data_IF_282817357492
#
_entry.id   IF_282817357492
#
_cell.length_a   1.000
_cell.length_b   1.000
_cell.length_c   1.000
_cell.angle_alpha   90.00
_cell.angle_beta   90.00
_cell.angle_gamma   90.00
#
_symmetry.space_group_name_H-M   'P 1'
#
loop_
_entity.id
_entity.type
_entity.pdbx_description
1 polymer ?
#
# COMPACT_ATOMS: atom_id res chain seq x y z
N UNK A 1 -15.29 12.43 -22.39
CA UNK A 1 -16.09 11.46 -20.78
C UNK A 1 -16.70 12.75 -19.98
N UNK A 2 -18.06 11.85 -19.40
CA UNK A 2 -18.94 12.32 -18.76
C UNK A 2 -19.18 12.04 -17.06
N UNK A 3 -19.56 12.59 -16.57
CA UNK A 3 -19.32 12.44 -15.06
C UNK A 3 -19.71 11.46 -14.22
N UNK A 4 -20.65 10.54 -14.94
CA UNK A 4 -20.50 9.37 -14.35
C UNK A 4 -19.50 8.05 -14.59
N UNK A 5 -19.00 8.11 -16.13
CA UNK A 5 -17.80 7.58 -16.40
C UNK A 5 -16.51 7.93 -15.45
N UNK A 6 -16.14 9.10 -15.13
CA UNK A 6 -15.09 9.79 -14.46
C UNK A 6 -15.04 9.06 -12.81
N UNK A 7 -16.15 8.94 -11.98
CA UNK A 7 -16.23 8.30 -11.14
C UNK A 7 -16.64 6.58 -11.45
N UNK A 8 -16.97 5.82 -12.43
CA UNK A 8 -16.37 4.65 -12.16
C UNK A 8 -15.30 4.03 -12.42
N UNK A 9 -14.48 5.29 -12.74
CA UNK A 9 -12.81 4.82 -13.41
C UNK A 9 -12.09 5.20 -11.73
N UNK A 10 -12.61 5.97 -10.59
CA UNK A 10 -12.34 6.38 -10.01
C UNK A 10 -12.87 5.73 -8.83
N UNK A 11 -13.80 4.67 -8.20
CA UNK A 11 -14.06 3.71 -7.59
C UNK A 11 -13.52 2.68 -7.91
N UNK A 12 -13.11 2.32 -9.45
CA UNK A 12 -12.24 1.19 -9.86
C UNK A 12 -11.06 1.02 -9.13
N UNK A 13 -9.91 2.32 -9.29
CA UNK A 13 -8.58 2.71 -8.13
C UNK A 13 -8.92 2.59 -7.13
N UNK A 14 -9.45 2.75 -6.52
CA UNK A 14 -10.04 2.37 -5.23
C UNK A 14 -10.25 1.31 -4.74
N UNK A 15 -10.80 0.36 -5.31
CA UNK A 15 -10.89 -0.92 -5.10
C UNK A 15 -9.54 -1.98 -5.22
N UNK A 16 -9.03 -1.08 -6.00
CA UNK A 16 -7.62 -1.40 -6.53
C UNK A 16 -6.36 -1.73 -5.36
N UNK A 17 -6.41 -0.10 -5.06
CA UNK A 17 -5.86 0.29 -4.01
C UNK A 17 -5.92 -0.34 -2.80
N UNK A 18 -7.19 -0.46 -2.47
CA UNK A 18 -7.76 -1.72 -1.09
C UNK A 18 -7.43 -3.18 -0.73
N UNK A 19 -7.23 -3.49 -2.46
CA UNK A 19 -7.08 -4.93 -3.01
C UNK A 19 -5.51 -4.82 -2.54
N UNK A 20 -4.80 -3.91 -2.76
CA UNK A 20 -3.34 -3.83 -2.77
C UNK A 20 -2.69 -3.68 -1.21
N UNK A 21 -3.52 -2.68 -0.49
CA UNK A 21 -3.49 -2.68 1.01
C UNK A 21 -3.29 -4.24 1.76
N UNK A 22 -4.59 -5.03 1.46
CA UNK A 22 -4.63 -6.12 1.86
C UNK A 22 -3.74 -7.19 1.81
N UNK A 23 -2.82 -7.66 0.18
CA UNK A 23 -1.85 -7.85 0.14
C UNK A 23 -0.63 -7.47 0.78
N UNK A 24 -0.98 -6.15 0.75
CA UNK A 24 0.22 -5.58 1.55
C UNK A 24 0.69 -5.98 2.94
N UNK A 25 -0.41 -5.96 3.94
CA UNK A 25 -1.06 -6.48 5.13
C UNK A 25 -0.63 -7.92 5.31
N UNK A 26 -1.03 -8.56 4.73
CA UNK A 26 -0.98 -10.25 4.39
C UNK A 26 0.79 -10.52 4.07
N UNK A 27 1.50 -9.87 3.34
CA UNK A 27 3.08 -9.77 3.18
C UNK A 27 3.75 -9.36 4.53
N UNK A 28 3.42 -8.42 5.23
CA UNK A 28 3.94 -7.79 6.18
C UNK A 28 4.00 -8.96 7.41
N UNK A 29 2.28 -9.30 7.75
CA UNK A 29 1.94 -10.31 8.69
C UNK A 29 2.83 -11.56 8.36
N UNK A 30 3.40 -11.66 7.53
CA UNK A 30 4.40 -12.85 7.14
C UNK A 30 5.57 -13.06 7.33
N UNK A 31 6.17 -11.73 7.57
CA UNK A 31 7.49 -11.09 8.27
C UNK A 31 7.36 -10.71 9.44
N UNK A 32 6.49 -10.71 10.20
CA UNK A 32 5.93 -10.84 11.65
C UNK A 32 6.03 -9.08 12.02
N UNK A 33 5.66 -8.41 10.99
CA UNK A 33 5.62 -6.58 10.87
C UNK A 33 4.04 -6.46 10.97
N UNK A 34 3.59 -5.99 11.57
CA UNK A 34 2.03 -5.38 12.04
C UNK A 34 2.14 -3.63 11.41
N UNK A 35 1.53 -2.93 10.53
CA UNK A 35 1.25 -1.69 10.35
C UNK A 35 -0.25 -1.25 10.49
N UNK A 36 -0.75 -0.79 11.76
CA UNK A 36 -1.90 -0.30 12.00
C UNK A 36 -2.57 0.66 11.30
N UNK A 37 -1.80 1.61 10.76
CA UNK A 37 -1.89 2.87 10.34
C UNK A 37 -2.12 2.21 8.68
N UNK A 38 -1.61 1.13 8.31
CA UNK A 38 -1.92 1.06 6.95
C UNK A 38 -3.18 1.10 6.46
N UNK A 39 -3.42 1.98 5.29
CA UNK A 39 -4.76 2.17 4.81
C UNK A 39 -4.64 3.39 3.26
N UNK A 40 -5.65 3.47 2.39
CA UNK A 40 -5.90 4.01 1.10
C UNK A 40 -5.68 5.57 1.92
N UNK A 41 -5.17 6.70 1.44
CA UNK A 41 -5.56 7.53 1.51
C UNK A 41 -6.69 8.14 1.20
N UNK A 42 -7.47 8.67 2.14
CA UNK A 42 -8.80 9.32 2.21
C UNK A 42 -8.81 10.97 1.35
N UNK A 43 -7.82 11.20 1.45
CA UNK A 43 -7.80 12.50 0.93
C UNK A 43 -7.71 12.51 -0.74
N UNK A 44 -6.75 11.31 -1.52
CA UNK A 44 -6.84 11.19 -2.79
C UNK A 44 -7.47 10.38 -2.99
N UNK A 45 -8.34 9.57 -2.35
CA UNK A 45 -9.81 8.53 -2.70
C UNK A 45 -10.94 9.53 -3.07
N UNK A 46 -10.79 10.42 -2.59
CA UNK A 46 -11.58 11.35 -2.93
C UNK A 46 -11.61 12.74 -3.62
N UNK A 47 -9.89 12.34 -3.94
CA UNK A 47 -10.15 13.83 -5.11
C UNK A 47 -9.82 13.40 -6.42
N UNK A 48 -10.06 14.00 -7.60
CA UNK A 48 -9.72 13.93 -8.88
C UNK A 48 -8.29 13.77 -9.61
N UNK A 49 -7.68 13.51 -8.50
CA UNK A 49 -6.21 13.85 -8.66
C UNK A 49 -5.75 12.92 -9.42
N UNK A 50 -4.26 12.53 -10.08
CA UNK A 50 -3.94 11.74 -11.02
C UNK A 50 -3.50 10.25 -10.19
N UNK A 51 -3.73 9.78 -8.96
CA UNK A 51 -3.69 8.38 -8.28
C UNK A 51 -3.93 8.35 -6.40
N UNK A 52 -4.26 7.33 -6.95
CA UNK A 52 -4.95 6.81 -5.22
C UNK A 52 -3.22 6.34 -4.46
N UNK A 53 -3.27 7.64 -3.42
CA UNK A 53 -1.80 7.10 -2.08
C UNK A 53 -2.44 6.09 -1.07
N UNK A 54 -1.36 5.61 -0.80
CA UNK A 54 -1.87 4.65 0.34
C UNK A 54 -0.56 5.27 1.49
N UNK A 55 -1.59 5.77 3.22
CA UNK A 55 -0.96 5.60 3.47
C UNK A 55 -0.09 4.50 4.44
N UNK A 56 1.37 4.70 4.76
CA UNK A 56 2.09 3.45 5.58
C UNK A 56 1.65 3.43 6.77
N UNK A 57 1.73 4.86 7.29
CA UNK A 57 1.59 5.47 8.15
C UNK A 57 3.24 5.01 9.55
N UNK A 58 2.89 5.43 10.47
CA UNK A 58 4.16 5.30 11.22
C UNK A 58 4.45 4.08 11.64
N UNK A 59 6.38 3.54 11.61
CA UNK A 59 6.41 2.28 12.41
C UNK A 59 7.27 2.57 13.29
N UNK A 60 7.47 1.28 14.27
CA UNK A 60 8.55 1.27 15.64
C UNK A 60 9.91 1.09 14.77
N UNK A 61 10.64 0.79 15.89
CA UNK A 61 12.48 0.65 15.28
C UNK A 61 12.33 -1.01 14.64
N UNK A 62 11.62 -1.54 15.68
CA UNK A 62 12.03 -3.18 16.03
C UNK A 62 10.91 -3.59 14.12
N UNK A 63 10.09 -2.71 14.31
CA UNK A 63 9.35 -3.04 12.50
C UNK A 63 10.60 -2.65 11.03
N UNK A 64 10.94 -2.02 11.63
CA UNK A 64 11.63 -0.73 10.43
C UNK A 64 13.37 -2.23 10.46
N UNK A 65 13.65 -2.45 11.33
CA UNK A 65 14.76 -3.73 11.06
C UNK A 65 14.53 -4.86 10.47
N UNK A 66 13.18 -5.42 11.13
CA UNK A 66 12.39 -6.37 9.92
C UNK A 66 12.43 -6.37 8.59
N UNK A 67 12.23 -5.03 8.42
CA UNK A 67 11.23 -4.74 6.79
C UNK A 67 12.88 -4.47 6.44
N UNK A 68 13.89 -3.60 6.59
CA UNK A 68 14.98 -3.57 6.17
C UNK A 68 15.72 -4.88 5.95
N UNK A 69 15.58 -6.37 6.80
CA UNK A 69 16.08 -7.37 6.66
C UNK A 69 15.62 -7.93 5.67
N UNK A 70 14.24 -8.30 5.37
CA UNK A 70 13.36 -8.40 4.28
C UNK A 70 14.03 -8.60 2.98
N UNK A 71 14.48 -7.04 2.79
CA UNK A 71 14.18 -5.96 1.13
C UNK A 71 15.79 -6.47 1.01
N UNK A 72 16.94 -6.62 2.03
CA UNK A 72 18.29 -6.45 2.10
C UNK A 72 18.32 -8.33 1.34
N UNK A 73 17.34 -9.24 2.46
CA UNK A 73 17.72 -10.35 1.55
C UNK A 73 17.24 -10.68 -0.07
N UNK A 74 16.11 -9.78 -0.25
CA UNK A 74 15.16 -10.06 -1.83
C UNK A 74 16.33 -9.45 -2.92
N UNK A 75 16.99 -8.65 -2.49
CA UNK A 75 17.86 -7.58 -3.02
C UNK A 75 19.36 -8.51 -3.40
N UNK A 76 19.57 -9.45 -2.41
CA UNK A 76 20.91 -10.65 -2.47
C UNK A 76 20.13 -11.57 -3.32
N UNK A 77 18.87 -12.03 -3.18
CA UNK A 77 18.53 -13.14 -4.01
C UNK A 77 17.91 -12.64 -5.68
N UNK A 78 17.91 -11.53 -6.13
CA UNK A 78 18.09 -11.43 -7.12
C UNK A 78 18.86 -10.64 -7.85
N UNK A 79 20.15 -11.05 -7.43
CA UNK A 79 21.59 -11.63 -8.33
C UNK A 79 22.04 -12.53 -8.97
N UNK A 80 21.39 -13.14 -8.95
CA UNK A 80 21.94 -14.86 -9.52
C UNK A 80 21.31 -15.18 -10.57
#
# INVERSE_FOLDING_TARGET
MTTTDRRRVTAGRVLEAEEAVERLREGLAGVGVTLPSLRVDPVSSAGSGPGVLIELGRCNLDTVRRLSGVLDGKAAGHGG
#
